data_IF_590081903050
#
_entry.id   IF_590081903050
#
_cell.length_a   1.000
_cell.length_b   1.000
_cell.length_c   1.000
_cell.angle_alpha   90.00
_cell.angle_beta   90.00
_cell.angle_gamma   90.00
#
_symmetry.space_group_name_H-M   'P 1'
#
loop_
_entity.id
_entity.type
_entity.pdbx_description
1 polymer ?
#
# COMPACT_ATOMS: atom_id res chain seq x y z
N UNK A 1 -4.56 15.38 7.05
CA UNK A 1 -2.60 14.77 7.65
C UNK A 1 -2.61 13.52 6.62
N UNK A 2 -3.03 13.58 5.19
CA UNK A 2 -2.15 12.47 4.64
C UNK A 2 -2.19 12.56 3.14
N UNK A 3 -1.53 13.88 2.70
CA UNK A 3 -1.31 14.21 1.75
C UNK A 3 0.62 14.38 1.23
N UNK A 4 1.20 14.11 2.59
CA UNK A 4 2.71 14.20 1.78
C UNK A 4 3.17 13.02 1.94
N UNK A 5 2.54 11.72 2.44
CA UNK A 5 3.29 10.61 2.63
C UNK A 5 2.86 9.57 1.08
N UNK A 6 1.58 10.60 0.51
CA UNK A 6 1.65 9.49 -1.38
C UNK A 6 2.39 9.97 -1.97
N UNK A 7 3.29 10.98 -1.49
CA UNK A 7 4.49 11.76 -2.19
C UNK A 7 6.10 10.82 -2.56
N UNK A 8 6.42 9.67 -1.79
CA UNK A 8 7.55 8.63 -1.88
C UNK A 8 7.06 7.42 -2.73
N UNK A 9 5.84 7.52 -2.89
CA UNK A 9 5.32 6.16 -3.94
C UNK A 9 5.75 6.65 -5.55
N UNK A 10 6.20 7.83 -6.22
CA UNK A 10 6.15 8.14 -7.27
C UNK A 10 7.32 8.32 -8.19
N UNK A 11 7.40 7.41 -9.25
CA UNK A 11 8.99 7.86 -10.17
C UNK A 11 9.12 9.43 -10.11
N UNK A 12 8.54 9.82 -10.27
CA UNK A 12 8.64 11.74 -10.78
C UNK A 12 9.46 12.66 -8.88
N UNK A 13 9.04 11.70 -8.15
CA UNK A 13 10.05 12.32 -6.99
C UNK A 13 11.60 12.28 -7.10
N UNK A 14 11.89 11.96 -8.19
CA UNK A 14 13.00 11.26 -8.18
C UNK A 14 13.58 12.04 -9.26
N UNK A 15 12.59 11.98 -10.40
CA UNK A 15 12.92 13.49 -11.40
C UNK A 15 12.78 14.52 -10.93
N UNK A 16 11.80 14.95 -10.31
CA UNK A 16 11.64 16.33 -10.06
C UNK A 16 12.64 17.22 -9.06
N UNK A 17 13.14 15.53 -8.51
CA UNK A 17 14.59 16.46 -7.28
C UNK A 17 15.92 16.42 -8.53
N UNK A 18 15.95 15.24 -8.92
CA UNK A 18 17.52 15.30 -9.90
C UNK A 18 17.34 16.20 -10.93
N UNK A 19 16.30 16.44 -11.25
CA UNK A 19 15.90 17.84 -12.11
C UNK A 19 16.24 19.38 -11.65
N UNK A 20 16.01 19.73 -10.24
CA UNK A 20 16.34 20.81 -9.72
C UNK A 20 17.98 20.87 -9.29
N UNK A 21 18.16 19.86 -8.76
CA UNK A 21 19.46 19.54 -7.83
C UNK A 21 20.32 18.24 -9.00
N UNK A 22 20.64 18.93 -10.09
CA UNK A 22 21.46 17.79 -10.51
C UNK A 22 22.92 17.29 -10.28
N UNK A 23 23.45 16.66 -10.73
CA UNK A 23 25.03 16.24 -10.42
C UNK A 23 25.93 16.94 -10.89
N UNK A 24 25.62 17.66 -11.70
CA UNK A 24 26.66 18.77 -11.95
C UNK A 24 27.13 20.01 -11.64
N UNK A 25 25.78 20.30 -10.55
CA UNK A 25 25.93 21.75 -10.47
C UNK A 25 25.71 21.45 -9.08
N UNK A 26 25.71 20.42 -8.52
CA UNK A 26 25.64 20.72 -6.72
C UNK A 26 26.55 19.37 -6.55
N UNK A 27 26.82 19.35 -5.16
CA UNK A 27 27.61 18.27 -4.89
C UNK A 27 26.77 17.24 -4.00
N UNK A 28 27.42 16.08 -3.68
CA UNK A 28 26.71 15.44 -3.23
C UNK A 28 26.10 15.40 -1.71
N UNK A 29 26.97 16.29 -1.12
CA UNK A 29 26.63 16.56 0.19
C UNK A 29 25.35 17.45 0.37
N UNK A 30 25.48 18.43 -0.54
CA UNK A 30 24.26 19.40 -0.24
C UNK A 30 23.31 18.86 -1.46
N UNK A 31 22.99 17.93 -1.93
CA UNK A 31 22.29 17.01 -2.42
C UNK A 31 21.58 16.33 -1.32
N UNK A 32 22.48 15.53 -0.33
CA UNK A 32 21.75 14.70 0.70
C UNK A 32 21.56 15.77 1.63
N UNK A 33 22.13 17.07 2.35
CA UNK A 33 21.68 17.88 2.39
C UNK A 33 19.75 18.70 2.35
N UNK A 34 19.67 18.39 1.26
CA UNK A 34 18.31 19.23 0.72
C UNK A 34 17.70 18.08 0.99
N UNK A 35 17.94 16.91 0.31
CA UNK A 35 17.15 15.78 0.37
C UNK A 35 16.54 15.54 1.91
N UNK A 36 17.09 15.33 2.87
CA UNK A 36 17.13 15.15 4.24
C UNK A 36 15.72 16.64 4.86
N UNK A 37 16.48 17.50 4.28
CA UNK A 37 15.36 18.66 4.32
C UNK A 37 13.96 18.57 4.32
N UNK A 38 14.35 18.19 2.97
CA UNK A 38 12.70 17.68 2.37
C UNK A 38 11.51 16.52 3.22
N UNK A 39 13.00 15.53 4.10
CA UNK A 39 12.06 14.52 5.13
C UNK A 39 11.27 14.87 6.13
N UNK A 40 10.16 14.35 6.40
CA UNK A 40 9.26 14.73 7.61
C UNK A 40 8.98 13.48 8.12
N UNK A 41 8.40 13.81 9.57
CA UNK A 41 7.81 12.79 9.76
C UNK A 41 8.35 11.05 10.31
N UNK A 42 8.05 9.91 9.70
CA UNK A 42 8.04 8.99 9.36
C UNK A 42 9.31 8.56 8.49
N UNK A 43 9.40 9.28 7.90
CA UNK A 43 10.34 9.15 6.88
C UNK A 43 11.69 9.87 7.28
N UNK A 44 11.77 10.70 7.76
CA UNK A 44 12.61 11.37 8.48
C UNK A 44 13.36 10.72 9.36
N UNK A 45 12.43 9.55 10.42
CA UNK A 45 12.89 8.78 11.55
C UNK A 45 13.19 7.60 10.72
N UNK A 46 12.62 6.97 9.88
CA UNK A 46 13.61 5.85 8.24
C UNK A 46 14.88 6.31 8.34
N UNK A 47 14.88 7.67 8.06
CA UNK A 47 16.26 7.77 7.51
C UNK A 47 17.32 8.14 8.75
N UNK A 48 17.19 8.79 10.27
CA UNK A 48 17.86 8.47 11.04
C UNK A 48 18.30 7.37 11.89
N UNK A 49 17.66 6.17 11.55
CA UNK A 49 17.39 4.85 12.26
C UNK A 49 18.64 4.21 10.81
N UNK A 50 19.13 4.72 9.86
CA UNK A 50 20.21 4.07 8.94
C UNK A 50 21.24 4.05 9.61
N UNK A 51 22.39 2.88 9.30
CA UNK A 51 23.26 2.59 9.59
C UNK A 51 24.63 4.07 8.91
N UNK A 52 24.86 4.35 10.38
CA UNK A 52 25.87 5.37 10.07
C UNK A 52 27.03 5.42 8.76
N UNK A 53 27.47 4.50 8.54
CA UNK A 53 27.77 4.23 7.48
C UNK A 53 26.97 4.52 6.10
N UNK A 54 25.73 4.55 6.04
CA UNK A 54 24.95 4.78 4.79
C UNK A 54 24.70 6.39 5.21
N UNK A 55 24.40 6.62 6.12
CA UNK A 55 24.31 8.24 5.87
C UNK A 55 25.34 9.11 5.73
N UNK A 56 26.57 8.45 6.24
CA UNK A 56 27.74 9.32 5.53
C UNK A 56 27.89 9.16 4.16
N UNK A 57 27.63 8.49 3.78
CA UNK A 57 28.24 7.66 2.18
C UNK A 57 26.91 8.96 1.30
N UNK A 58 27.54 8.29 0.39
CA UNK A 58 27.00 9.02 -0.81
C UNK A 58 25.20 9.23 -1.02
N UNK A 59 24.39 10.37 -1.38
CA UNK A 59 23.30 10.71 -1.49
C UNK A 59 22.91 9.50 -2.21
N UNK A 60 23.07 9.01 -3.45
CA UNK A 60 22.56 7.66 -4.04
C UNK A 60 22.09 6.64 -3.15
N UNK A 61 23.49 6.22 -2.21
CA UNK A 61 23.28 5.44 -1.32
C UNK A 61 22.15 5.78 -0.45
N UNK A 62 22.05 6.63 0.47
CA UNK A 62 21.07 7.03 0.92
C UNK A 62 19.62 7.17 0.41
N UNK A 63 18.98 7.27 -0.91
CA UNK A 63 18.34 7.26 -1.22
C UNK A 63 17.47 5.96 -1.84
N UNK A 64 18.75 4.68 -2.00
CA UNK A 64 18.20 3.17 -2.11
C UNK A 64 18.13 2.91 -1.12
N UNK A 65 18.61 2.87 -0.19
CA UNK A 65 18.49 2.57 1.29
C UNK A 65 16.55 3.02 1.88
N UNK A 66 16.66 3.78 1.42
CA UNK A 66 14.99 4.89 2.02
C UNK A 66 14.17 3.84 0.94
N UNK A 67 14.20 3.80 -0.57
CA UNK A 67 13.45 3.73 -1.05
C UNK A 67 13.59 1.64 -0.64
N UNK A 68 14.09 1.17 -0.43
CA UNK A 68 14.38 -0.58 -0.07
C UNK A 68 13.45 -0.56 1.17
N UNK A 69 13.74 0.23 1.96
CA UNK A 69 12.91 0.29 2.97
C UNK A 69 11.03 0.35 3.32
N UNK A 70 10.82 1.22 2.25
CA UNK A 70 9.59 1.63 1.67
C UNK A 70 9.50 0.52 1.15
N UNK A 71 9.91 0.04 0.00
CA UNK A 71 9.49 -1.56 -0.48
C UNK A 71 9.29 -2.63 0.23
N UNK A 72 10.05 -2.87 1.38
CA UNK A 72 9.97 -3.72 2.73
C UNK A 72 8.48 -3.57 3.41
N UNK A 73 8.37 -2.36 3.60
CA UNK A 73 7.08 -1.77 4.36
C UNK A 73 5.89 -1.83 3.47
N UNK A 74 6.05 -1.95 2.23
CA UNK A 74 4.91 -2.39 1.73
C UNK A 74 4.39 -3.57 1.30
N UNK A 75 5.58 -4.60 1.65
CA UNK A 75 5.31 -6.04 1.20
C UNK A 75 4.47 -6.17 2.44
N UNK A 76 4.99 -6.14 3.64
CA UNK A 76 4.72 -6.05 5.00
C UNK A 76 3.43 -5.36 5.40
N UNK A 77 2.79 -4.49 4.80
CA UNK A 77 1.83 -4.36 4.71
C UNK A 77 0.59 -4.99 4.05
N UNK A 78 1.19 -5.47 2.94
CA UNK A 78 0.46 -6.19 2.00
C UNK A 78 0.21 -7.73 2.32
N UNK A 79 1.13 -8.48 3.37
CA UNK A 79 0.72 -9.62 3.54
C UNK A 79 -0.05 -9.49 5.07
N UNK A 80 -0.23 -8.15 5.83
CA UNK A 80 -1.01 -8.04 6.96
C UNK A 80 -2.05 -7.84 6.44
N UNK A 81 -2.44 -7.35 5.34
CA UNK A 81 -3.63 -6.94 4.31
C UNK A 81 -4.10 -8.49 3.89
N UNK A 82 -3.67 -9.37 3.50
CA UNK A 82 -3.68 -10.49 3.04
C UNK A 82 -4.36 -11.61 3.90
N UNK A 83 -3.49 -11.46 5.52
CA UNK A 83 -3.70 -12.35 6.80
C UNK A 83 -4.92 -11.42 7.33
N UNK A 84 -5.29 -10.36 6.87
CA UNK A 84 -6.52 -9.81 7.82
C UNK A 84 -7.49 -9.68 6.87
N UNK A 85 -7.55 -10.11 5.71
CA UNK A 85 -8.72 -10.38 4.65
C UNK A 85 -8.50 -11.78 4.82
N UNK A 86 -7.56 -12.72 4.93
CA UNK A 86 -8.23 -14.36 5.15
C UNK A 86 -9.11 -14.98 6.60
N UNK A 87 -8.78 -14.20 7.48
CA UNK A 87 -9.35 -13.89 8.96
C UNK A 87 -10.37 -13.30 8.85
N UNK A 88 -11.19 -12.49 8.27
CA UNK A 88 -12.00 -11.39 8.13
C UNK A 88 -13.47 -12.07 8.32
N UNK A 89 -13.88 -11.71 9.33
CA UNK A 89 -15.16 -12.29 9.89
C UNK A 89 -16.67 -11.26 10.35
N UNK A 90 -17.52 -11.33 9.49
CA UNK A 90 -18.60 -10.13 10.40
C UNK A 90 -18.84 -10.93 11.55
N UNK A 91 -18.25 -9.32 12.56
CA UNK A 91 -18.88 -9.63 14.03
C UNK A 91 -20.51 -10.10 14.19
N UNK A 92 -21.01 -10.29 15.58
CA UNK A 92 -22.31 -9.86 16.11
C UNK A 92 -22.81 -8.86 16.17
N UNK A 93 -23.60 -8.55 15.90
CA UNK A 93 -24.54 -6.87 15.82
C UNK A 93 -23.69 -5.68 15.07
N UNK A 94 -22.21 -6.50 14.24
CA UNK A 94 -21.98 -5.63 13.21
C UNK A 94 -22.88 -5.01 12.16
N UNK A 95 -22.71 -3.88 11.45
CA UNK A 95 -24.02 -3.52 10.35
C UNK A 95 -23.05 -4.64 8.83
N UNK A 96 -24.47 -4.66 8.28
CA UNK A 96 -23.46 -5.14 6.80
C UNK A 96 -22.54 -4.12 6.16
N UNK A 97 -22.95 -3.25 6.16
CA UNK A 97 -22.31 -1.74 5.66
C UNK A 97 -20.69 -1.42 6.29
N UNK A 98 -20.95 -1.93 7.60
CA UNK A 98 -19.57 -1.27 7.93
C UNK A 98 -18.35 -2.71 8.20
N UNK A 99 -18.94 -3.66 7.71
CA UNK A 99 -18.42 -4.74 7.30
C UNK A 99 -18.06 -4.66 6.05
N UNK A 100 -18.30 -4.38 4.70
CA UNK A 100 -18.50 -4.21 3.30
C UNK A 100 -16.85 -2.77 3.38
N UNK A 101 -17.56 -2.08 3.88
CA UNK A 101 -16.25 -0.94 4.02
C UNK A 101 -14.80 -1.59 4.25
N UNK A 102 -15.02 -2.29 5.63
CA UNK A 102 -13.63 -3.15 5.85
C UNK A 102 -13.31 -4.15 4.90
N UNK A 103 -14.02 -4.92 4.29
CA UNK A 103 -13.60 -5.70 3.44
C UNK A 103 -13.05 -4.80 1.69
N UNK A 104 -13.52 -4.12 1.71
CA UNK A 104 -13.20 -3.14 0.77
C UNK A 104 -11.26 -2.54 0.84
N UNK A 105 -11.51 -2.01 2.12
CA UNK A 105 -10.24 -1.33 2.68
C UNK A 105 -8.96 -2.54 2.92
N UNK A 106 -9.17 -3.66 2.97
CA UNK A 106 -8.84 -4.99 3.34
C UNK A 106 -8.36 -5.20 1.64
N UNK A 107 -8.99 -5.51 1.02
CA UNK A 107 -9.18 -5.99 -0.15
C UNK A 107 -8.28 -4.95 -1.42
N UNK A 108 -8.22 -3.91 -1.53
CA UNK A 108 -7.28 -2.96 -1.62
C UNK A 108 -5.88 -3.08 -0.98
N UNK A 109 -5.92 -3.25 0.43
CA UNK A 109 -4.65 -3.34 0.29
C UNK A 109 -4.03 -4.71 0.06
N UNK A 110 -4.82 -5.85 0.06
CA UNK A 110 -3.88 -7.56 0.38
C UNK A 110 -3.46 -7.19 -1.62
N UNK A 111 -4.40 -6.79 -2.62
CA UNK A 111 -4.50 -6.82 -3.83
C UNK A 111 -3.79 -5.61 -4.78
N UNK A 112 -3.54 -4.62 -4.48
CA UNK A 112 -3.06 -3.19 -5.05
C UNK A 112 -2.56 -3.33 -6.50
N UNK A 113 -2.50 -4.74 -7.18
CA UNK A 113 -2.34 -4.51 -8.72
C UNK A 113 -3.39 -5.60 -9.39
N UNK A 114 -4.39 -6.12 -8.92
CA UNK A 114 -5.39 -6.99 -8.97
C UNK A 114 -6.05 -5.99 -9.66
N UNK A 115 -6.99 -6.11 -11.19
CA UNK A 115 -8.01 -5.83 -12.06
C UNK A 115 -9.33 -5.18 -11.35
N UNK A 116 -10.40 -4.67 -11.49
CA UNK A 116 -11.60 -4.50 -11.07
C UNK A 116 -12.51 -5.69 -10.56
N UNK A 117 -12.24 -6.42 -11.99
CA UNK A 117 -13.25 -7.59 -12.13
C UNK A 117 -13.10 -8.65 -11.14
N UNK A 118 -11.50 -9.02 -10.97
CA UNK A 118 -10.83 -10.11 -10.27
C UNK A 118 -11.02 -9.56 -8.62
N UNK A 119 -10.87 -8.23 -8.65
CA UNK A 119 -11.27 -7.52 -7.23
C UNK A 119 -13.17 -7.93 -7.03
N UNK A 120 -13.47 -7.58 -7.45
CA UNK A 120 -15.20 -7.51 -7.40
C UNK A 120 -15.58 -9.03 -6.80
N UNK A 121 -14.89 -10.02 -7.63
CA UNK A 121 -14.92 -11.30 -7.57
C UNK A 121 -14.58 -11.78 -5.96
N UNK A 122 -13.07 -11.43 -5.74
CA UNK A 122 -12.97 -11.77 -4.53
C UNK A 122 -13.49 -11.29 -3.46
N UNK A 123 -14.23 -9.81 -3.37
CA UNK A 123 -15.29 -9.03 -2.46
C UNK A 123 -16.30 -10.26 -2.27
N UNK A 124 -17.21 -10.14 -3.34
CA UNK A 124 -18.65 -11.19 -3.40
C UNK A 124 -18.11 -12.51 -2.46
N UNK A 125 -17.36 -13.00 -3.31
CA UNK A 125 -17.18 -14.47 -2.90
C UNK A 125 -16.58 -14.28 -0.84
N UNK A 126 -15.91 -13.43 -0.65
CA UNK A 126 -15.78 -13.09 0.90
C UNK A 126 -17.30 -12.91 1.26
N UNK A 127 -18.07 -11.88 1.08
CA UNK A 127 -19.79 -11.72 1.38
C UNK A 127 -20.29 -12.67 1.22
N UNK A 128 -20.26 -13.36 0.17
CA UNK A 128 -21.21 -14.60 0.43
C UNK A 128 -20.98 -15.56 1.52
N UNK A 129 -19.55 -16.07 2.01
CA UNK A 129 -18.95 -16.69 3.16
C UNK A 129 -19.97 -15.83 4.03
N UNK A 130 -19.50 -14.72 4.60
CA UNK A 130 -20.07 -14.03 5.54
C UNK A 130 -21.33 -13.89 5.84
N UNK A 131 -21.99 -14.14 4.77
CA UNK A 131 -23.54 -13.74 4.83
C UNK A 131 -24.11 -14.75 4.20
N UNK A 132 -23.93 -15.94 4.42
CA UNK A 132 -24.20 -17.33 4.02
C UNK A 132 -26.10 -17.52 4.70
N UNK A 133 -26.13 -17.11 5.89
CA UNK A 133 -26.93 -17.06 6.95
C UNK A 133 -28.09 -16.60 6.50
N UNK A 134 -27.78 -15.06 5.78
CA UNK A 134 -28.83 -14.10 5.67
C UNK A 134 -29.59 -14.27 4.27
N UNK A 135 -30.96 -14.69 4.62
CA UNK A 135 -32.07 -15.15 3.43
C UNK A 135 -31.87 -14.61 1.95
N UNK A 136 -31.06 -13.47 1.39
CA UNK A 136 -30.86 -12.87 0.66
C UNK A 136 -29.59 -12.79 -0.15
N UNK A 137 -28.68 -13.52 0.69
CA UNK A 137 -27.31 -14.08 0.02
C UNK A 137 -27.65 -14.85 -0.86
N UNK A 138 -28.51 -15.71 -1.15
CA UNK A 138 -28.75 -16.49 -2.51
C UNK A 138 -28.07 -15.65 -4.05
N UNK A 139 -28.68 -14.70 -3.95
CA UNK A 139 -28.43 -13.75 -4.89
C UNK A 139 -26.98 -13.47 -5.20
N UNK A 140 -26.26 -13.46 -3.98
CA UNK A 140 -24.37 -13.59 -4.38
C UNK A 140 -24.18 -14.70 -4.83
N UNK A 141 -24.92 -16.05 -4.38
CA UNK A 141 -24.39 -17.52 -5.26
C UNK A 141 -24.97 -17.42 -6.54
N UNK A 142 -25.91 -16.75 -6.93
CA UNK A 142 -26.48 -17.03 -8.58
C UNK A 142 -24.96 -16.17 -9.61
N UNK A 143 -25.01 -14.94 -9.07
CA UNK A 143 -23.89 -14.16 -9.67
C UNK A 143 -22.57 -14.70 -10.11
N UNK A 144 -21.97 -15.45 -8.55
CA UNK A 144 -20.56 -16.24 -8.73
C UNK A 144 -20.67 -17.49 -9.34
N UNK A 145 -22.11 -17.98 -9.49
CA UNK A 145 -22.07 -19.06 -10.07
C UNK A 145 -22.34 -18.82 -11.84
N UNK A 146 -22.81 -17.83 -12.06
CA UNK A 146 -22.69 -17.32 -13.80
C UNK A 146 -21.41 -17.02 -14.19
N UNK A 147 -20.40 -16.19 -13.46
CA UNK A 147 -19.65 -15.96 -13.38
C UNK A 147 -17.96 -17.44 -13.81
N UNK A 148 -18.60 -18.12 -13.20
CA UNK A 148 -18.02 -19.52 -13.14
C UNK A 148 -18.33 -20.75 -13.98
N UNK A 149 -19.68 -20.23 -14.99
CA UNK A 149 -19.97 -20.94 -15.32
C UNK A 149 -19.87 -20.67 -17.04
N UNK A 150 -19.01 -19.46 -17.20
CA UNK A 150 -19.04 -18.59 -18.04
C UNK A 150 -17.17 -18.93 -18.91
N UNK A 151 -16.59 -19.83 -18.04
CA UNK A 151 -15.21 -20.10 -18.62
C UNK A 151 -15.34 -21.03 -19.31
#
# INVERSE_FOLDING_TARGET
MHKYMRAMAVPNVKMGFTLKYPEYAWSDDDRKEIFVGYLEGEAKLQYKTLPKRIREGPFKGVLQALKDRLRVDMQGAQARALSGLRTLRKRDGQSVLSFCLKLELLSEKAHPSTDDKTMTLIRAQILYEQLKQWPEAYHLAEILDEENGRK
#
